data_IF_182685462514
#
_entry.id   IF_182685462514
#
_cell.length_a   1.000
_cell.length_b   1.000
_cell.length_c   1.000
_cell.angle_alpha   90.00
_cell.angle_beta   90.00
_cell.angle_gamma   90.00
#
_symmetry.space_group_name_H-M   'P 1'
#
loop_
_entity.id
_entity.type
_entity.pdbx_description
1 polymer ?
#
# COMPACT_ATOMS: atom_id res chain seq x y z
N UNK A 1 -4.90 -25.22 -18.66
CA UNK A 1 -4.08 -24.53 -18.14
C UNK A 1 -2.80 -23.77 -19.14
N UNK A 2 -3.45 -22.74 -19.94
CA UNK A 2 -2.28 -22.26 -20.92
C UNK A 2 -3.13 -20.91 -21.25
N UNK A 3 -3.94 -20.26 -20.72
CA UNK A 3 -4.56 -18.95 -20.41
C UNK A 3 -4.25 -17.64 -19.39
N UNK A 4 -3.92 -18.21 -18.53
CA UNK A 4 -3.64 -17.40 -17.15
C UNK A 4 -2.11 -16.82 -17.17
N UNK A 5 -1.40 -16.83 -18.32
CA UNK A 5 -0.39 -16.88 -18.07
C UNK A 5 -0.11 -14.89 -18.99
N UNK A 6 -0.97 -15.25 -19.61
CA UNK A 6 -0.53 -13.29 -20.43
C UNK A 6 -1.35 -12.28 -19.77
N UNK A 7 -2.14 -12.33 -18.74
CA UNK A 7 -2.95 -11.31 -17.90
C UNK A 7 -1.86 -10.60 -17.01
N UNK A 8 -0.46 -10.92 -16.66
CA UNK A 8 0.48 -10.43 -15.84
C UNK A 8 1.90 -9.99 -16.73
N UNK A 9 1.65 -9.57 -17.72
CA UNK A 9 2.32 -9.00 -18.70
C UNK A 9 2.69 -7.87 -18.73
N UNK A 10 1.24 -7.59 -18.76
CA UNK A 10 1.31 -6.09 -19.34
C UNK A 10 0.96 -4.93 -17.71
N UNK A 11 1.21 -4.75 -16.85
CA UNK A 11 1.15 -3.82 -15.77
C UNK A 11 2.05 -3.41 -15.54
N UNK A 12 3.12 -3.48 -16.53
CA UNK A 12 4.59 -2.57 -16.15
C UNK A 12 4.84 -1.02 -16.80
N UNK A 13 3.27 -0.73 -17.54
CA UNK A 13 3.63 0.57 -18.51
C UNK A 13 3.47 1.71 -17.47
N UNK A 14 3.19 1.76 -15.89
CA UNK A 14 3.18 3.11 -15.19
C UNK A 14 4.19 2.90 -13.90
N UNK A 15 5.60 2.78 -14.79
CA UNK A 15 6.68 3.80 -14.03
C UNK A 15 6.93 5.25 -13.80
N UNK A 16 6.14 5.94 -13.71
CA UNK A 16 6.16 7.61 -13.42
C UNK A 16 6.49 7.51 -11.68
N UNK A 17 8.01 8.07 -11.81
CA UNK A 17 8.93 9.01 -11.17
C UNK A 17 8.81 8.36 -9.23
N UNK A 18 9.05 6.78 -8.99
CA UNK A 18 9.39 6.48 -7.33
C UNK A 18 10.98 5.90 -7.71
N UNK A 19 11.93 6.11 -8.19
CA UNK A 19 13.29 6.18 -8.37
C UNK A 19 14.24 5.80 -7.10
N UNK A 20 13.54 6.53 -6.05
CA UNK A 20 14.58 6.59 -4.75
C UNK A 20 14.54 5.61 -4.04
N UNK A 21 13.86 4.45 -3.86
CA UNK A 21 13.74 3.57 -3.37
C UNK A 21 13.01 2.07 -3.83
N UNK A 22 13.68 1.52 -4.28
CA UNK A 22 13.02 -0.12 -4.90
C UNK A 22 12.83 -0.62 -4.38
N UNK A 23 12.77 -1.07 -2.71
CA UNK A 23 12.66 -2.17 -1.86
C UNK A 23 10.97 -1.67 -1.46
N UNK A 24 10.47 -0.14 -1.51
CA UNK A 24 9.52 0.10 -1.18
C UNK A 24 8.68 -0.22 -2.32
N UNK A 25 8.96 0.32 -3.55
CA UNK A 25 8.33 -0.21 -4.78
C UNK A 25 7.84 -1.44 -4.63
N UNK A 26 8.91 -2.69 -4.63
CA UNK A 26 8.29 -3.64 -4.21
C UNK A 26 7.05 -4.11 -3.34
N UNK A 27 7.53 -3.46 -2.51
CA UNK A 27 6.74 -3.37 -1.36
C UNK A 27 5.05 -2.93 -1.93
N UNK A 28 5.16 -1.97 -1.91
CA UNK A 28 3.72 -1.52 -2.67
C UNK A 28 2.89 -1.95 -3.96
N UNK A 29 3.55 -2.68 -4.94
CA UNK A 29 3.46 -3.42 -6.06
C UNK A 29 2.89 -4.66 -5.39
N UNK A 30 3.52 -5.43 -4.36
CA UNK A 30 2.69 -6.41 -4.08
C UNK A 30 1.66 -6.58 -3.25
N UNK A 31 1.92 -5.69 -2.73
CA UNK A 31 0.02 -5.24 -1.91
C UNK A 31 -0.83 -5.19 -2.57
N UNK A 32 -0.73 -3.95 -4.01
CA UNK A 32 -1.73 -3.70 -4.64
C UNK A 32 -1.62 -5.20 -5.38
N UNK A 33 -0.92 -5.43 -5.91
CA UNK A 33 -1.49 -7.04 -6.86
C UNK A 33 -2.18 -7.76 -6.19
N UNK A 34 -1.76 -7.69 -4.86
CA UNK A 34 -2.34 -8.59 -3.62
C UNK A 34 -4.04 -8.38 -4.15
N UNK A 35 -4.11 -7.13 -3.49
CA UNK A 35 -5.23 -6.45 -3.39
C UNK A 35 -6.49 -6.52 -4.73
N UNK A 36 -5.51 -6.48 -5.86
CA UNK A 36 -6.42 -6.42 -6.84
C UNK A 36 -6.61 -7.93 -7.40
N UNK A 37 -5.98 -9.07 -6.73
CA UNK A 37 -6.27 -10.32 -7.09
C UNK A 37 -7.49 -10.81 -5.94
N UNK A 38 -7.07 -10.05 -4.97
CA UNK A 38 -8.16 -10.80 -3.84
C UNK A 38 -9.48 -10.12 -3.91
N UNK A 39 -9.68 -8.90 -4.18
CA UNK A 39 -11.02 -7.88 -4.29
C UNK A 39 -11.39 -7.93 -5.54
N UNK A 40 -10.63 -8.35 -6.56
CA UNK A 40 -10.94 -8.25 -8.10
C UNK A 40 -11.45 -6.96 -8.45
N UNK A 41 -10.29 -5.78 -8.58
CA UNK A 41 -10.20 -4.46 -8.49
C UNK A 41 -10.10 -4.38 -10.26
N UNK A 42 -10.93 -3.62 -10.72
CA UNK A 42 -10.45 -2.68 -12.01
C UNK A 42 -9.39 -2.35 -12.66
N UNK A 43 -9.30 -2.08 -13.49
CA UNK A 43 -7.55 -0.73 -13.54
C UNK A 43 -7.60 0.22 -13.00
N UNK A 44 -8.97 0.92 -13.01
CA UNK A 44 -9.18 2.10 -12.29
C UNK A 44 -9.13 1.99 -10.96
N UNK A 45 -9.39 1.32 -10.06
CA UNK A 45 -9.46 0.78 -8.47
C UNK A 45 -7.81 0.56 -8.24
N UNK A 46 -7.36 -0.61 -9.05
CA UNK A 46 -5.68 -0.57 -8.78
C UNK A 46 -5.05 0.60 -9.06
N UNK A 47 -5.32 1.41 -9.79
CA UNK A 47 -4.56 2.60 -10.07
C UNK A 47 -4.33 3.59 -9.01
N UNK A 48 -5.87 3.81 -8.63
CA UNK A 48 -5.77 4.37 -7.55
C UNK A 48 -5.29 4.00 -6.12
N UNK A 49 -5.87 2.37 -5.75
CA UNK A 49 -4.48 2.06 -4.88
C UNK A 49 -3.33 2.01 -5.03
N UNK A 50 -2.32 2.14 -5.92
CA UNK A 50 -1.21 1.84 -6.21
C UNK A 50 -0.63 3.34 -5.52
N UNK A 51 -1.56 4.64 -5.82
CA UNK A 51 -1.26 6.22 -5.28
C UNK A 51 -1.68 6.39 -3.92
N UNK A 52 -2.40 5.75 -3.54
CA UNK A 52 -3.36 5.35 -1.85
C UNK A 52 -2.05 4.77 -1.32
N UNK A 53 -1.60 3.73 -1.70
CA UNK A 53 -0.12 3.29 -1.02
C UNK A 53 1.08 3.36 -1.05
N UNK A 54 1.33 4.55 -2.27
CA UNK A 54 2.52 5.06 -2.29
C UNK A 54 2.33 6.13 -1.27
N UNK A 55 1.30 7.12 -1.25
CA UNK A 55 1.42 8.36 -0.62
C UNK A 55 1.71 8.00 0.94
N UNK A 56 0.70 6.93 1.76
CA UNK A 56 0.51 6.17 2.81
C UNK A 56 2.28 5.72 3.06
N UNK A 57 2.87 5.35 2.06
CA UNK A 57 4.10 4.67 2.41
C UNK A 57 5.33 6.27 2.70
N UNK A 58 5.07 7.61 1.97
CA UNK A 58 5.59 8.43 2.27
C UNK A 58 5.16 9.53 3.47
N UNK A 59 4.17 9.91 3.55
CA UNK A 59 3.33 10.21 4.67
C UNK A 59 3.96 9.72 6.27
N UNK A 60 3.97 8.15 6.27
CA UNK A 60 4.53 7.37 7.18
C UNK A 60 5.92 7.64 7.58
N UNK A 61 6.28 7.53 6.13
CA UNK A 61 8.70 7.71 6.15
C UNK A 61 8.47 9.27 6.77
N UNK A 62 7.75 10.32 6.80
CA UNK A 62 7.53 11.19 7.36
C UNK A 62 7.25 11.90 8.97
N UNK A 63 6.78 10.89 9.45
CA UNK A 63 6.02 10.81 10.51
C UNK A 63 7.44 9.79 11.40
N UNK A 64 8.01 9.36 10.47
CA UNK A 64 8.73 8.12 11.11
C UNK A 64 10.13 9.00 11.42
N UNK A 65 10.56 10.36 10.64
CA UNK A 65 11.66 11.12 10.07
C UNK A 65 11.38 12.34 11.58
N UNK A 66 10.21 12.68 11.34
CA UNK A 66 10.25 13.62 12.60
C UNK A 66 10.63 13.22 14.27
N UNK A 67 9.94 11.66 13.99
CA UNK A 67 10.12 11.45 15.82
C UNK A 67 11.57 11.08 15.73
N UNK A 68 12.04 10.52 14.56
CA UNK A 68 13.55 10.41 14.96
C UNK A 68 14.47 11.90 15.34
N UNK A 69 13.97 13.05 14.35
CA UNK A 69 14.67 14.20 14.85
C UNK A 69 14.16 14.51 15.74
N UNK A 70 13.16 14.14 16.93
CA UNK A 70 12.57 14.68 18.10
C UNK A 70 11.84 16.24 18.13
N UNK A 71 11.48 16.05 16.40
CA UNK A 71 10.05 17.02 16.40
C UNK A 71 8.75 16.81 16.60
N UNK A 72 8.57 15.56 17.29
CA UNK A 72 7.14 15.23 17.78
C UNK A 72 7.78 13.87 18.78
N UNK A 73 6.83 13.92 19.65
CA UNK A 73 6.60 13.15 20.80
C UNK A 73 6.34 11.95 20.72
N UNK A 74 6.45 10.92 21.16
CA UNK A 74 5.77 9.43 21.17
C UNK A 74 4.39 9.57 21.07
N UNK A 75 3.92 9.93 21.61
CA UNK A 75 2.35 10.10 21.77
C UNK A 75 1.68 10.89 20.66
N UNK A 76 2.62 11.59 20.03
CA UNK A 76 2.28 12.34 19.04
C UNK A 76 2.61 11.30 17.60
N UNK A 77 3.53 10.57 17.96
CA UNK A 77 3.89 9.89 16.75
C UNK A 77 2.86 8.65 16.66
N UNK A 78 2.48 8.38 17.88
CA UNK A 78 1.73 7.61 18.34
C UNK A 78 -0.13 7.52 17.41
N UNK A 79 -0.22 8.86 17.65
CA UNK A 79 -1.57 9.41 17.37
C UNK A 79 -1.64 9.83 15.57
N UNK A 80 -0.23 10.44 15.38
CA UNK A 80 -0.52 10.55 13.56
C UNK A 80 -0.11 9.06 13.23
N UNK A 81 0.11 8.05 13.35
CA UNK A 81 0.44 6.89 12.65
C UNK A 81 -1.19 6.35 12.99
N UNK A 82 -1.85 6.44 13.65
CA UNK A 82 -3.25 6.03 13.76
C UNK A 82 -3.90 6.62 13.23
N UNK A 83 -3.83 8.33 13.14
CA UNK A 83 -5.14 8.71 12.04
C UNK A 83 -4.74 8.41 10.74
N UNK A 84 -3.34 8.47 10.33
CA UNK A 84 -2.56 7.76 9.25
C UNK A 84 -3.04 6.09 8.50
N UNK A 85 -2.97 5.48 9.50
CA UNK A 85 -3.66 3.98 9.21
C UNK A 85 -5.50 4.21 9.24
N UNK A 86 -6.18 5.03 10.00
CA UNK A 86 -7.33 5.14 9.59
C UNK A 86 -7.91 5.58 8.03
N UNK A 87 -7.25 6.62 7.97
CA UNK A 87 -7.50 7.48 6.22
C UNK A 87 -7.20 6.29 5.31
N UNK A 88 -6.01 5.47 5.38
CA UNK A 88 -5.74 4.32 4.61
C UNK A 88 -6.57 3.20 4.46
N UNK A 89 -7.09 2.74 6.01
CA UNK A 89 -8.25 1.60 5.74
C UNK A 89 -9.78 2.33 5.36
N UNK A 90 -9.73 3.37 5.13
CA UNK A 90 -11.13 4.37 4.63
C UNK A 90 -10.85 4.36 3.09
N UNK A 91 -9.86 4.64 2.48
CA UNK A 91 -9.46 4.69 1.02
C UNK A 91 -10.06 3.29 0.92
N UNK A 92 -9.33 2.44 1.70
CA UNK A 92 -9.02 0.77 1.13
C UNK A 92 -10.55 0.08 0.69
N UNK A 93 -11.20 0.69 1.84
CA UNK A 93 -12.96 -0.07 2.17
C UNK A 93 -13.88 0.80 0.54
N UNK A 94 -13.05 2.09 0.66
CA UNK A 94 -13.60 2.81 -0.81
C UNK A 94 -13.72 1.81 -2.06
N UNK A 95 -12.48 2.05 -2.21
CA UNK A 95 -11.71 1.37 -3.66
C UNK A 95 -12.38 -0.01 -3.59
N UNK A 96 -12.05 -0.90 -2.78
CA UNK A 96 -12.30 -2.40 -2.04
C UNK A 96 -13.81 -2.67 -2.69
N UNK A 97 -14.33 -2.21 -2.22
CA UNK A 97 -16.49 -2.05 -1.95
C UNK A 97 -16.68 -2.99 -0.54
N UNK A 98 -15.57 -3.50 0.24
CA UNK A 98 -15.90 -4.39 1.08
C UNK A 98 -15.63 -3.26 3.04
N UNK A 99 -16.17 -3.53 3.62
CA UNK A 99 -16.17 -3.50 4.91
C UNK A 99 -14.86 -3.92 5.94
N UNK A 100 -14.78 -5.21 5.40
CA UNK A 100 -14.18 -6.97 5.81
C UNK A 100 -12.43 -6.46 5.26
N UNK A 101 -11.95 -5.46 5.73
CA UNK A 101 -10.88 -5.68 4.88
C UNK A 101 -9.64 -6.06 5.94
N UNK A 102 -10.13 -6.12 7.13
CA UNK A 102 -8.42 -6.70 7.99
C UNK A 102 -8.63 -8.17 7.54
N UNK A 103 -9.04 -9.07 7.24
CA UNK A 103 -8.15 -10.23 7.38
C UNK A 103 -6.47 -10.02 6.16
N UNK A 104 -7.26 -9.17 5.21
CA UNK A 104 -6.39 -9.08 4.08
C UNK A 104 -4.74 -8.00 4.52
N UNK A 105 -5.71 -7.06 5.19
CA UNK A 105 -4.80 -6.14 6.04
C UNK A 105 -3.82 -7.31 7.01
N UNK A 106 -3.79 -7.56 7.75
CA UNK A 106 -3.70 -9.01 8.87
C UNK A 106 -2.36 -9.64 8.12
N UNK A 107 -3.06 -10.37 6.96
CA UNK A 107 -2.38 -10.96 6.26
C UNK A 107 -0.79 -10.38 5.18
N UNK A 108 -0.94 -9.12 4.84
CA UNK A 108 -0.29 -8.36 3.85
C UNK A 108 0.63 -7.83 5.07
N UNK A 109 0.13 -7.64 6.49
CA UNK A 109 1.28 -7.21 7.40
C UNK A 109 2.54 -8.18 7.86
N UNK A 110 2.27 -9.84 7.53
CA UNK A 110 3.05 -10.58 7.42
C UNK A 110 4.14 -10.89 6.56
N UNK A 111 3.20 -11.03 5.20
CA UNK A 111 3.58 -11.39 3.82
C UNK A 111 4.96 -10.21 3.94
N UNK A 112 4.59 -8.73 3.41
CA UNK A 112 5.14 -7.95 3.13
C UNK A 112 6.69 -7.69 4.29
N UNK A 113 6.71 -8.33 5.29
CA UNK A 113 8.06 -8.56 5.89
C UNK A 113 9.16 -8.99 5.53
N UNK A 114 8.72 -10.39 4.34
CA UNK A 114 9.95 -11.21 3.27
C UNK A 114 9.66 -10.51 1.66
N UNK A 115 9.81 -9.65 1.52
CA UNK A 115 9.22 -8.79 0.36
C UNK A 115 10.77 -8.28 0.47
N UNK A 116 11.41 -8.27 -0.65
CA UNK A 116 13.29 -8.35 -0.71
C UNK A 116 13.19 -7.41 -1.91
#
# INVERSE_FOLDING_TARGET
MKKIVLAVLFMLTATVTFGQNKWQQKKIDYFVEAAAKEFKLDKKQTNKLLKVRATYFLEYMEIVKKAKSGAITPEEKKSQINAHNQKFNANLKAITGTDNVQPFLVRMRDELKNVK
#
